data_IF_576201712427
#
_entry.id   IF_576201712427
#
_cell.length_a   1.000
_cell.length_b   1.000
_cell.length_c   1.000
_cell.angle_alpha   90.00
_cell.angle_beta   90.00
_cell.angle_gamma   90.00
#
_symmetry.space_group_name_H-M   'P 1'
#
loop_
_entity.id
_entity.type
_entity.pdbx_description
1 polymer ?
#
# COMPACT_ATOMS: atom_id res chain seq x y z
N UNK A 1 1.12 22.00 -14.68
CA UNK A 1 1.58 22.80 -13.64
C UNK A 1 2.77 22.38 -12.70
N UNK A 2 2.87 23.56 -12.13
CA UNK A 2 4.20 22.72 -10.88
C UNK A 2 3.35 22.16 -9.79
N UNK A 3 3.55 21.08 -9.57
CA UNK A 3 3.22 20.33 -8.70
C UNK A 3 4.51 20.48 -7.44
N UNK A 4 4.24 20.80 -6.43
CA UNK A 4 4.84 20.62 -5.09
C UNK A 4 4.75 19.26 -4.47
N UNK A 5 6.01 18.73 -4.25
CA UNK A 5 6.12 17.22 -3.51
C UNK A 5 6.90 17.32 -2.01
N UNK A 6 6.08 17.25 -1.30
CA UNK A 6 6.49 17.30 0.34
C UNK A 6 6.64 15.96 0.73
N UNK A 7 7.78 15.93 1.18
CA UNK A 7 8.11 14.58 2.27
C UNK A 7 8.45 14.47 3.56
N UNK A 8 7.77 13.93 4.41
CA UNK A 8 7.46 13.79 5.96
C UNK A 8 8.06 12.72 6.25
N UNK A 9 9.06 12.49 7.83
CA UNK A 9 9.25 11.48 8.77
C UNK A 9 8.04 11.09 9.31
N UNK A 10 7.04 11.73 9.79
CA UNK A 10 6.08 11.69 10.57
C UNK A 10 5.01 11.97 9.57
N UNK A 11 3.70 11.54 10.20
CA UNK A 11 2.46 11.23 9.63
C UNK A 11 1.88 12.81 10.30
N UNK A 12 1.20 14.15 8.73
CA UNK A 12 0.78 15.17 9.20
C UNK A 12 -0.47 14.78 9.43
N UNK A 13 -1.10 16.00 10.36
CA UNK A 13 -2.73 15.41 10.57
C UNK A 13 -3.51 16.16 9.92
N UNK A 14 -3.26 16.93 9.18
CA UNK A 14 -3.56 17.84 8.13
C UNK A 14 -4.41 16.52 7.22
N UNK A 15 -2.80 15.95 6.35
CA UNK A 15 -3.26 14.85 5.51
C UNK A 15 -4.03 14.01 6.31
N UNK A 16 -4.08 13.59 7.49
CA UNK A 16 -5.07 12.45 8.03
C UNK A 16 -6.43 12.98 8.13
N UNK A 17 -6.65 14.25 8.02
CA UNK A 17 -7.71 14.93 7.81
C UNK A 17 -8.20 15.05 6.50
N UNK A 18 -7.48 14.98 5.63
CA UNK A 18 -7.80 15.18 4.04
C UNK A 18 -8.15 13.51 3.63
N UNK A 19 -7.51 12.62 4.50
CA UNK A 19 -7.72 11.20 4.22
C UNK A 19 -9.13 11.14 4.43
N UNK A 20 -9.48 11.41 5.77
CA UNK A 20 -10.58 11.05 6.08
C UNK A 20 -12.08 11.48 6.37
N UNK A 21 -11.76 12.41 5.06
CA UNK A 21 -12.80 13.44 4.16
C UNK A 21 -13.08 12.36 3.09
N UNK A 22 -12.20 12.13 2.30
CA UNK A 22 -11.69 10.66 1.64
C UNK A 22 -12.46 9.43 1.35
N UNK A 23 -13.00 8.81 2.53
CA UNK A 23 -13.77 7.74 2.69
C UNK A 23 -15.17 7.39 2.13
N UNK A 24 -14.38 6.21 1.63
CA UNK A 24 -14.08 4.93 1.86
C UNK A 24 -12.82 4.69 0.74
N UNK A 25 -12.38 5.85 0.12
CA UNK A 25 -11.27 5.26 -1.15
C UNK A 25 -10.08 5.49 -0.62
N UNK A 26 -9.93 6.38 0.15
CA UNK A 26 -8.78 6.70 1.16
C UNK A 26 -8.31 5.46 1.81
N UNK A 27 -9.04 5.02 2.59
CA UNK A 27 -9.44 3.74 3.61
C UNK A 27 -7.95 2.95 3.53
N UNK A 28 -7.39 2.62 2.89
CA UNK A 28 -6.31 1.72 2.69
C UNK A 28 -5.06 2.80 3.04
N UNK A 29 -4.78 3.47 2.71
CA UNK A 29 -3.68 4.91 3.23
C UNK A 29 -4.36 5.02 4.54
N UNK A 30 -5.30 5.53 4.83
CA UNK A 30 -5.42 6.28 6.04
C UNK A 30 -5.50 5.20 6.88
N UNK A 31 -5.28 3.69 6.92
CA UNK A 31 -5.47 2.99 8.24
C UNK A 31 -3.74 2.81 8.31
N UNK A 32 -3.24 2.85 6.95
CA UNK A 32 -1.61 2.77 7.03
C UNK A 32 -0.97 3.68 8.58
N UNK A 33 -1.57 4.66 7.64
CA UNK A 33 -1.10 5.70 8.58
C UNK A 33 -1.29 6.15 10.04
N UNK A 34 -2.80 6.02 10.07
CA UNK A 34 -3.22 5.19 11.51
C UNK A 34 -2.33 4.52 12.29
N UNK A 35 -1.88 3.35 11.73
CA UNK A 35 -1.11 2.17 12.25
C UNK A 35 0.26 2.87 12.80
N UNK A 36 1.06 3.35 12.21
CA UNK A 36 2.51 4.14 12.84
C UNK A 36 2.44 4.44 14.16
N UNK A 37 1.12 4.73 14.62
CA UNK A 37 0.77 4.79 15.91
C UNK A 37 1.35 3.89 17.00
N UNK A 38 1.37 2.86 16.67
CA UNK A 38 1.42 1.36 17.26
C UNK A 38 2.87 1.28 17.41
N UNK A 39 3.58 0.17 18.44
CA UNK A 39 5.19 -0.53 18.17
C UNK A 39 4.98 -1.33 17.36
N UNK A 40 6.23 -0.54 16.69
CA UNK A 40 6.39 -1.43 15.40
C UNK A 40 5.46 -1.02 14.35
N UNK A 41 4.81 0.04 14.20
CA UNK A 41 4.10 0.62 13.29
C UNK A 41 4.81 1.44 11.92
N UNK A 42 5.67 1.70 11.97
CA UNK A 42 6.52 2.67 11.38
C UNK A 42 8.31 2.37 11.94
N UNK A 43 9.01 3.07 10.72
CA UNK A 43 10.73 2.99 10.99
C UNK A 43 11.29 4.06 10.69
N UNK A 44 12.35 4.49 10.78
CA UNK A 44 13.25 5.41 10.34
C UNK A 44 13.24 6.07 9.41
N UNK A 45 12.86 4.96 8.30
CA UNK A 45 13.08 5.09 6.85
C UNK A 45 11.97 5.05 6.06
N UNK A 46 10.90 4.92 7.08
CA UNK A 46 9.10 5.55 6.24
C UNK A 46 9.09 7.07 6.34
N UNK A 47 8.30 7.39 5.34
CA UNK A 47 8.44 8.52 4.11
C UNK A 47 7.24 8.53 3.93
N UNK A 48 6.30 9.55 4.31
CA UNK A 48 5.24 10.19 3.85
C UNK A 48 5.11 10.71 3.00
N UNK A 49 4.36 11.03 1.76
CA UNK A 49 4.72 11.49 0.37
C UNK A 49 3.47 12.40 0.22
N UNK A 50 3.53 14.06 -0.25
CA UNK A 50 2.13 14.12 -0.69
C UNK A 50 2.76 15.02 -1.78
N UNK A 51 1.84 15.48 -3.23
CA UNK A 51 1.97 15.74 -4.39
C UNK A 51 0.89 16.32 -4.54
N UNK A 52 0.54 17.94 -4.54
CA UNK A 52 -0.29 18.65 -5.13
C UNK A 52 0.36 19.60 -6.01
N UNK A 53 -1.01 20.58 -6.61
CA UNK A 53 -0.37 21.98 -6.74
C UNK A 53 -0.32 23.15 -5.71
N UNK A 54 -0.51 22.64 -4.59
CA UNK A 54 -0.34 23.53 -3.38
C UNK A 54 0.19 22.73 -2.29
N UNK A 55 0.52 23.89 -1.44
CA UNK A 55 1.43 22.84 0.12
C UNK A 55 -0.12 21.91 0.45
N UNK A 56 0.38 20.89 1.16
CA UNK A 56 -0.69 20.60 2.07
C UNK A 56 -1.30 21.21 3.53
N UNK A 57 -1.03 22.42 4.08
CA UNK A 57 -1.12 23.48 4.51
C UNK A 57 -2.36 24.11 3.86
N UNK A 58 -2.30 24.23 2.84
CA UNK A 58 -3.50 24.68 1.91
C UNK A 58 -4.68 23.70 1.22
N UNK A 59 -4.84 22.63 2.36
CA UNK A 59 -5.93 21.57 1.55
C UNK A 59 -6.30 21.51 0.38
N UNK A 60 -5.38 20.97 -0.53
CA UNK A 60 -6.07 21.29 -1.97
C UNK A 60 -7.03 19.78 -1.96
N UNK A 61 -7.71 20.40 -2.83
CA UNK A 61 -8.98 19.57 -3.75
C UNK A 61 -8.35 18.18 -4.70
N UNK A 62 -7.18 18.54 -5.21
CA UNK A 62 -6.49 17.31 -6.12
C UNK A 62 -5.10 16.94 -5.72
N UNK A 63 -5.30 16.08 -5.24
CA UNK A 63 -3.32 15.55 -4.45
C UNK A 63 -3.51 13.98 -4.73
N UNK A 64 -1.85 13.45 -4.74
CA UNK A 64 -1.83 12.07 -4.61
C UNK A 64 -0.97 11.68 -3.35
N UNK A 65 -1.39 11.60 -2.40
CA UNK A 65 -0.23 10.97 -1.53
C UNK A 65 -0.38 9.61 -1.51
N UNK A 66 0.97 9.45 -0.62
CA UNK A 66 1.92 7.56 -0.08
C UNK A 66 2.45 7.79 0.95
N UNK A 67 2.31 6.40 1.61
CA UNK A 67 3.37 6.20 2.82
C UNK A 67 4.38 5.30 1.51
N UNK A 68 5.29 4.92 2.42
CA UNK A 68 6.38 4.24 1.71
C UNK A 68 7.68 3.97 3.15
N UNK A 69 7.78 2.86 2.93
CA UNK A 69 9.10 2.25 4.11
C UNK A 69 9.32 1.03 3.41
N UNK A 70 11.16 1.13 3.12
CA UNK A 70 12.02 0.31 2.28
C UNK A 70 12.25 -1.18 3.14
N UNK A 71 12.09 -0.64 4.66
CA UNK A 71 12.72 -1.76 5.74
C UNK A 71 11.91 -2.73 5.52
N UNK A 72 10.38 -2.76 5.33
CA UNK A 72 9.80 -3.71 5.32
C UNK A 72 9.45 -4.72 4.54
N UNK A 73 9.20 -6.40 5.07
CA UNK A 73 9.51 -7.10 4.63
C UNK A 73 8.08 -7.84 4.41
N UNK A 74 7.29 -6.87 3.80
CA UNK A 74 6.04 -6.85 3.34
C UNK A 74 5.66 -6.23 2.01
N UNK A 75 4.06 -5.47 2.22
CA UNK A 75 4.41 -4.23 1.81
C UNK A 75 4.85 -2.86 1.94
N UNK A 76 5.49 -2.45 1.20
CA UNK A 76 6.58 -1.24 1.37
C UNK A 76 5.54 0.29 0.72
N UNK A 77 4.47 0.24 0.32
CA UNK A 77 4.31 1.60 0.07
C UNK A 77 2.65 1.24 -0.18
N UNK A 78 1.85 2.48 0.20
CA UNK A 78 0.77 2.39 -0.63
C UNK A 78 0.29 3.74 -1.02
N UNK A 79 -0.91 3.79 -1.69
CA UNK A 79 -1.41 5.07 -2.09
C UNK A 79 -2.61 5.43 -2.34
N UNK A 80 -2.30 6.69 -2.25
CA UNK A 80 -3.96 7.35 -2.36
C UNK A 80 -3.72 8.77 -3.31
N UNK A 81 -4.68 8.61 -4.66
CA UNK A 81 -5.40 9.87 -5.31
C UNK A 81 -6.60 10.02 -5.18
N UNK A 82 -7.07 11.40 -5.19
CA UNK A 82 -7.86 12.21 -5.51
C UNK A 82 -8.81 11.09 -6.69
N UNK A 83 -8.10 11.11 -7.69
CA UNK A 83 -8.65 10.44 -8.85
C UNK A 83 -9.21 9.31 -8.44
N UNK A 84 -9.19 8.52 -7.27
CA UNK A 84 -9.73 7.07 -6.94
C UNK A 84 -11.12 7.63 -6.67
N UNK A 85 -11.58 9.10 -6.41
CA UNK A 85 -13.00 8.76 -6.08
C UNK A 85 -13.84 9.61 -6.92
N UNK A 86 -14.96 9.15 -7.08
CA UNK A 86 -16.12 8.74 -7.94
C UNK A 86 -16.31 10.68 -8.62
N UNK A 87 -16.65 11.18 -7.84
CA UNK A 87 -16.99 12.67 -7.55
C UNK A 87 -15.84 13.11 -8.55
N UNK A 88 -14.24 12.77 -8.74
CA UNK A 88 -13.52 13.64 -9.40
C UNK A 88 -13.68 12.56 -11.27
N UNK A 89 -14.89 12.42 -11.33
CA UNK A 89 -15.11 11.24 -12.30
C UNK A 89 -14.20 12.20 -13.72
N UNK A 90 -14.38 11.06 -14.91
CA UNK A 90 -13.25 11.52 -16.12
C UNK A 90 -13.33 13.15 -16.53
N UNK A 91 -12.81 13.75 -16.12
CA UNK A 91 -12.33 15.02 -16.74
C UNK A 91 -10.53 15.00 -17.06
N UNK A 92 -10.38 14.87 -18.55
CA UNK A 92 -9.72 15.14 -19.04
C UNK A 92 -8.41 16.40 -18.83
N UNK A 93 -9.06 17.34 -18.20
CA UNK A 93 -7.80 18.78 -17.99
C UNK A 93 -7.63 17.80 -16.44
N UNK A 94 -7.99 17.47 -15.71
CA UNK A 94 -7.31 16.44 -14.05
C UNK A 94 -6.63 15.28 -14.77
N UNK A 95 -6.90 14.74 -15.74
CA UNK A 95 -6.19 13.57 -15.53
C UNK A 95 -4.50 13.93 -16.06
N UNK A 96 -4.36 14.75 -16.95
CA UNK A 96 -2.66 15.16 -17.08
C UNK A 96 -2.32 15.53 -15.68
N UNK A 97 -2.92 16.58 -14.46
CA UNK A 97 -2.56 16.22 -13.64
C UNK A 97 -2.25 15.57 -12.76
N UNK A 98 -2.91 14.28 -12.46
CA UNK A 98 -2.84 12.96 -12.19
C UNK A 98 -1.94 12.08 -12.56
N UNK A 99 -1.54 12.55 -13.87
CA UNK A 99 -0.86 11.91 -14.36
C UNK A 99 0.75 12.13 -14.20
N UNK A 100 0.62 13.81 -14.19
CA UNK A 100 1.84 14.42 -13.49
C UNK A 100 2.38 14.08 -11.79
N UNK A 101 1.30 13.96 -11.31
CA UNK A 101 1.47 13.74 -9.77
C UNK A 101 1.83 12.33 -9.41
N UNK A 102 1.50 11.71 -10.37
CA UNK A 102 2.06 9.94 -10.14
C UNK A 102 3.36 9.76 -10.68
N UNK A 103 3.61 10.26 -11.75
CA UNK A 103 5.17 10.46 -12.18
C UNK A 103 6.40 11.23 -11.58
N UNK A 104 5.59 12.27 -10.70
CA UNK A 104 6.38 12.75 -9.53
C UNK A 104 6.71 12.00 -8.49
N UNK A 105 5.43 11.10 -7.87
CA UNK A 105 5.85 10.10 -7.52
C UNK A 105 6.74 8.93 -7.47
N UNK A 106 6.85 9.22 -8.25
CA UNK A 106 7.59 7.40 -9.03
C UNK A 106 9.21 8.03 -9.26
N UNK A 107 9.48 9.70 -9.19
CA UNK A 107 10.32 10.16 -9.54
C UNK A 107 10.88 10.35 -7.75
N UNK A 108 10.25 10.78 -7.21
CA UNK A 108 10.21 10.49 -5.49
C UNK A 108 10.70 9.25 -4.80
N UNK A 109 9.89 8.12 -4.69
CA UNK A 109 10.36 6.67 -4.59
C UNK A 109 11.75 6.64 -5.62
N UNK A 110 12.09 6.84 -6.32
CA UNK A 110 13.54 6.07 -6.99
C UNK A 110 14.69 7.24 -5.96
N UNK A 111 14.20 8.19 -6.01
CA UNK A 111 15.34 9.26 -5.14
C UNK A 111 15.74 8.85 -3.81
N UNK A 112 14.43 8.29 -3.35
CA UNK A 112 14.63 7.87 -1.47
C UNK A 112 15.00 6.34 -1.24
N UNK A 113 14.73 5.60 -2.74
CA UNK A 113 15.58 4.27 -2.86
C UNK A 113 16.86 4.60 -3.01
N UNK A 114 17.50 5.14 -4.30
CA UNK A 114 19.17 5.28 -4.03
C UNK A 114 19.73 6.13 -2.41
N UNK A 115 19.15 7.16 -2.26
CA UNK A 115 18.76 7.42 -0.48
C UNK A 115 19.24 6.31 0.62
N UNK A 116 17.86 5.46 0.53
CA UNK A 116 18.16 4.30 1.39
C UNK A 116 19.45 3.46 1.09
N UNK A 117 19.74 2.91 -0.11
CA UNK A 117 21.28 2.73 -0.20
C UNK A 117 21.32 1.30 0.41
N UNK A 118 20.62 0.41 0.77
CA UNK A 118 20.47 -1.18 1.73
C UNK A 118 19.41 -1.72 0.81
N UNK A 119 19.84 -3.02 0.77
CA UNK A 119 19.57 -4.05 0.33
C UNK A 119 18.03 -4.18 1.17
N UNK A 120 16.80 -4.28 0.04
CA UNK A 120 15.29 -4.90 0.54
C UNK A 120 15.52 -5.94 1.54
N UNK A 121 14.57 -6.02 2.12
CA UNK A 121 14.03 -7.10 3.03
C UNK A 121 13.16 -7.88 2.08
N UNK A 122 12.09 -7.63 1.49
CA UNK A 122 11.04 -8.04 0.68
C UNK A 122 11.29 -8.70 -0.86
N UNK A 123 12.59 -8.54 -1.63
CA UNK A 123 12.34 -9.16 -3.16
C UNK A 123 13.65 -9.41 -3.16
N UNK A 124 14.00 -10.09 -4.24
CA UNK A 124 15.09 -10.18 -4.70
C UNK A 124 14.53 -10.76 -6.45
N UNK A 125 14.45 -9.80 -7.35
CA UNK A 125 15.36 -8.70 -7.37
C UNK A 125 14.72 -7.27 -6.84
N UNK A 126 15.63 -6.08 -6.31
CA UNK A 126 14.99 -4.70 -5.71
C UNK A 126 14.05 -4.25 -6.60
N UNK A 127 13.01 -4.84 -6.01
CA UNK A 127 11.87 -4.57 -6.28
C UNK A 127 10.47 -3.96 -5.02
N UNK A 128 9.89 -2.61 -5.01
CA UNK A 128 9.10 -2.67 -3.90
C UNK A 128 7.47 -3.20 -4.28
N UNK A 129 6.89 -3.69 -2.98
CA UNK A 129 5.75 -3.95 -3.21
C UNK A 129 4.53 -2.73 -2.68
N UNK A 130 4.09 -2.54 -3.71
CA UNK A 130 2.76 -1.46 -3.93
C UNK A 130 1.39 -1.85 -3.66
N UNK A 131 0.85 -1.99 -2.28
CA UNK A 131 -0.42 -2.75 -1.91
C UNK A 131 -1.50 -1.74 -2.48
N UNK A 132 -2.26 -3.37 -2.80
CA UNK A 132 -4.04 -2.43 -2.67
C UNK A 132 -3.97 -0.93 -3.63
N UNK A 133 -4.09 -1.41 -5.30
CA UNK A 133 -3.34 -0.44 -6.33
C UNK A 133 -4.97 0.13 -6.88
N UNK A 134 -5.56 0.78 -7.07
CA UNK A 134 -7.44 1.66 -7.38
C UNK A 134 -6.56 1.53 -8.83
N UNK A 135 -7.59 1.29 -9.81
CA UNK A 135 -7.23 0.65 -11.78
C UNK A 135 -6.79 2.06 -12.22
N UNK A 136 -7.32 3.39 -11.65
CA UNK A 136 -6.83 4.48 -12.72
C UNK A 136 -5.28 4.44 -12.30
N UNK A 137 -4.97 4.60 -11.33
CA UNK A 137 -3.50 4.49 -11.02
C UNK A 137 -2.52 3.66 -11.27
N UNK A 138 -3.21 2.21 -11.27
CA UNK A 138 -2.61 1.38 -11.87
C UNK A 138 -2.12 1.43 -13.85
N UNK A 139 -3.07 2.19 -14.06
CA UNK A 139 -3.23 2.41 -15.55
C UNK A 139 -2.14 3.13 -15.91
N UNK A 140 -2.00 4.64 -15.17
CA UNK A 140 -0.99 5.36 -15.23
C UNK A 140 0.37 5.30 -14.68
N UNK A 141 0.47 3.96 -13.82
CA UNK A 141 1.73 3.66 -13.74
C UNK A 141 2.24 2.46 -14.30
N UNK A 142 1.40 1.76 -15.08
CA UNK A 142 1.87 1.28 -16.65
C UNK A 142 2.68 1.68 -17.71
N UNK A 143 2.25 3.11 -17.82
CA UNK A 143 3.31 3.73 -18.90
C UNK A 143 4.50 4.10 -18.09
N UNK A 144 4.74 3.52 -17.44
CA UNK A 144 6.46 3.94 -16.62
C UNK A 144 7.43 2.56 -16.72
N UNK A 145 7.42 2.33 -18.44
CA UNK A 145 8.21 1.29 -18.65
C UNK A 145 9.64 0.83 -17.88
N UNK A 146 10.00 0.17 -17.65
CA UNK A 146 11.01 -0.21 -17.08
C UNK A 146 11.29 -0.08 -15.50
N UNK A 147 10.12 1.23 -15.23
CA UNK A 147 10.46 1.67 -13.73
C UNK A 147 9.34 0.92 -12.70
N UNK A 148 8.13 0.53 -13.48
CA UNK A 148 6.97 -0.32 -12.72
C UNK A 148 6.14 -1.34 -14.09
N UNK A 149 6.38 -2.16 -13.11
CA UNK A 149 6.06 -3.81 -13.36
C UNK A 149 5.04 -4.09 -13.09
N UNK A 150 3.65 -4.18 -13.90
CA UNK A 150 2.46 -4.57 -12.97
C UNK A 150 2.30 -6.22 -13.09
N UNK A 151 1.67 -7.25 -12.27
CA UNK A 151 1.66 -8.07 -11.76
C UNK A 151 1.01 -8.86 -12.83
N UNK A 152 1.26 -10.44 -12.83
CA UNK A 152 0.75 -11.17 -14.33
C UNK A 152 -0.69 -11.56 -14.31
N UNK A 153 -0.67 -11.71 -12.64
CA UNK A 153 -2.51 -12.16 -12.06
C UNK A 153 -3.08 -11.11 -11.93
N UNK A 154 -3.15 -10.17 -12.18
CA UNK A 154 -4.74 -9.27 -12.57
C UNK A 154 -4.50 -8.07 -11.62
N UNK A 155 -6.03 -7.46 -11.85
CA UNK A 155 -6.33 -6.91 -10.82
C UNK A 155 -6.67 -6.92 -9.19
N UNK A 156 -6.31 -5.80 -8.12
CA UNK A 156 -6.93 -6.50 -7.13
C UNK A 156 -7.78 -5.45 -6.29
N UNK A 157 -9.02 -5.59 -6.71
CA UNK A 157 -9.93 -5.11 -5.98
C UNK A 157 -10.08 -4.68 -4.28
N UNK A 158 -10.38 -3.45 -4.54
CA UNK A 158 -11.23 -3.14 -3.10
C UNK A 158 -12.66 -3.43 -3.13
N UNK A 159 -12.79 -4.34 -1.95
CA UNK A 159 -14.05 -5.08 -1.78
C UNK A 159 -14.67 -4.36 -0.71
N UNK A 160 -15.39 -3.37 -0.48
CA UNK A 160 -16.32 -3.43 0.97
C UNK A 160 -17.56 -4.32 1.37
N UNK A 161 -17.48 -4.99 1.94
CA UNK A 161 -18.42 -5.90 2.84
C UNK A 161 -19.83 -4.77 3.85
N UNK A 162 -20.69 -4.91 3.92
CA UNK A 162 -21.33 -4.65 4.96
C UNK A 162 -21.00 -5.40 6.40
N UNK A 163 -20.51 -5.30 7.43
CA UNK A 163 -20.41 -5.92 8.48
C UNK A 163 -21.49 -6.63 9.71
N UNK A 164 -22.11 -6.17 9.01
CA UNK A 164 -23.48 -7.00 10.01
C UNK A 164 -23.67 -8.10 8.61
N UNK A 165 -23.70 -8.41 7.91
CA UNK A 165 -23.58 -9.56 6.83
C UNK A 165 -22.88 -10.73 6.79
N UNK A 166 -21.40 -10.59 7.49
CA UNK A 166 -20.38 -11.14 7.58
C UNK A 166 -20.77 -12.18 8.97
N UNK A 167 -20.24 -13.68 8.70
CA UNK A 167 -20.72 -14.46 9.50
C UNK A 167 -20.34 -14.20 10.94
N UNK A 168 -20.78 -14.60 11.86
CA UNK A 168 -20.42 -13.79 13.18
C UNK A 168 -18.95 -15.19 13.32
N UNK A 169 -18.25 -14.96 13.75
CA UNK A 169 -16.74 -15.73 13.92
C UNK A 169 -17.09 -16.08 15.25
N UNK A 170 -17.28 -17.07 15.82
CA UNK A 170 -17.22 -17.39 16.83
C UNK A 170 -15.57 -17.78 17.29
N UNK A 171 -14.84 -17.96 18.59
CA UNK A 171 -14.00 -18.18 18.54
C UNK A 171 -13.40 -19.79 18.44
N UNK A 172 -14.52 -20.25 18.89
CA UNK A 172 -14.62 -21.85 18.38
C UNK A 172 -14.35 -22.09 17.11
N UNK A 173 -13.17 -22.92 17.55
CA UNK A 173 -12.97 -23.75 16.13
C UNK A 173 -13.85 -24.99 16.30
N UNK A 174 -14.17 -26.22 15.09
CA UNK A 174 -14.67 -26.62 14.88
C UNK A 174 -14.03 -28.18 16.01
N UNK A 175 -15.53 -28.82 16.25
CA UNK A 175 -14.70 -30.19 17.43
C UNK A 175 -13.23 -30.92 16.65
N UNK A 176 -12.12 -31.01 17.72
CA UNK A 176 -10.70 -31.81 16.71
C UNK A 176 -10.25 -30.64 15.98
N UNK A 177 -10.57 -29.73 16.02
CA UNK A 177 -9.53 -28.60 15.59
C UNK A 177 -9.03 -27.64 16.24
N UNK A 178 -7.04 -27.44 16.29
CA UNK A 178 -6.90 -26.24 17.40
C UNK A 178 -6.09 -25.57 15.95
N UNK A 179 -5.32 -24.31 16.75
CA UNK A 179 -5.18 -23.24 15.89
C UNK A 179 -3.20 -23.56 15.98
N UNK A 180 -2.55 -24.19 14.86
CA UNK A 180 -1.51 -24.81 14.35
C UNK A 180 -0.23 -23.36 13.85
N UNK A 181 0.76 -23.51 13.95
CA UNK A 181 1.61 -22.69 13.37
C UNK A 181 2.07 -23.11 12.25
N UNK A 182 2.43 -21.91 10.79
CA UNK A 182 2.95 -22.64 9.67
C UNK A 182 4.48 -23.13 10.06
N UNK A 183 4.73 -24.01 9.45
CA UNK A 183 6.38 -24.27 8.95
C UNK A 183 6.99 -24.06 8.13
N UNK A 184 8.28 -23.88 8.30
CA UNK A 184 8.98 -23.26 7.04
C UNK A 184 8.34 -24.16 5.72
N UNK A 185 8.29 -25.37 5.73
CA UNK A 185 7.68 -26.41 4.81
C UNK A 185 6.08 -25.42 4.25
N UNK A 186 5.52 -24.93 4.53
CA UNK A 186 4.12 -24.27 4.69
C UNK A 186 4.66 -22.98 3.85
N UNK A 187 5.44 -22.63 4.48
CA UNK A 187 6.03 -21.27 3.72
C UNK A 187 6.62 -21.08 2.13
N UNK A 188 7.21 -22.75 2.23
CA UNK A 188 7.80 -22.88 1.04
C UNK A 188 6.60 -22.74 -0.14
N UNK A 189 5.86 -23.72 0.33
CA UNK A 189 4.55 -24.16 -0.45
C UNK A 189 3.77 -22.71 -0.86
N UNK A 190 3.53 -21.90 0.10
CA UNK A 190 2.44 -20.73 -0.31
C UNK A 190 3.84 -20.09 -1.41
N UNK A 191 5.00 -19.72 -0.86
CA UNK A 191 6.00 -18.85 -1.76
C UNK A 191 6.00 -19.52 -3.07
N UNK A 192 5.88 -20.93 -3.42
CA UNK A 192 5.54 -21.60 -4.79
C UNK A 192 4.70 -21.35 -5.66
N UNK A 193 3.98 -21.00 -4.69
CA UNK A 193 2.00 -20.97 -5.47
C UNK A 193 2.12 -19.38 -5.68
N UNK A 194 2.51 -18.61 -4.65
CA UNK A 194 2.60 -17.35 -5.88
C UNK A 194 3.54 -16.49 -6.22
N UNK A 195 3.21 -15.90 -7.17
CA UNK A 195 3.86 -14.98 -8.60
C UNK A 195 4.56 -13.75 -7.31
N UNK A 196 3.93 -13.49 -6.01
CA UNK A 196 4.94 -12.39 -5.08
C UNK A 196 6.13 -13.19 -4.70
N UNK A 197 7.41 -12.18 -5.01
CA UNK A 197 8.64 -12.80 -5.12
C UNK A 197 8.66 -11.95 -3.43
N UNK A 198 8.93 -13.14 -2.47
CA UNK A 198 8.67 -13.83 -0.81
C UNK A 198 9.54 -14.58 -0.31
N UNK A 199 10.81 -14.51 0.21
CA UNK A 199 11.23 -15.81 0.90
C UNK A 199 10.73 -16.37 1.98
N UNK A 200 10.68 -17.22 2.89
CA UNK A 200 10.18 -18.31 3.06
C UNK A 200 10.50 -17.84 4.42
N UNK A 201 11.58 -17.41 4.98
CA UNK A 201 12.11 -16.79 6.45
C UNK A 201 11.39 -15.50 7.33
N UNK A 202 10.55 -15.03 6.38
CA UNK A 202 9.59 -13.97 6.90
C UNK A 202 8.21 -14.34 7.06
N UNK A 203 7.71 -15.47 7.44
CA UNK A 203 6.72 -16.41 7.73
C UNK A 203 6.08 -17.03 9.02
N UNK A 204 6.92 -16.43 9.91
CA UNK A 204 7.01 -17.58 11.00
C UNK A 204 5.49 -17.05 12.22
N UNK A 205 4.97 -16.16 11.79
CA UNK A 205 3.79 -15.59 12.44
C UNK A 205 2.34 -16.17 11.81
N UNK A 206 2.04 -17.23 10.55
CA UNK A 206 1.26 -17.30 10.19
C UNK A 206 0.74 -18.63 11.02
N UNK A 207 -1.09 -18.68 11.78
CA UNK A 207 -1.92 -19.11 12.31
C UNK A 207 -2.99 -19.43 11.55
N UNK A 208 -3.20 -21.08 11.33
CA UNK A 208 -4.25 -21.11 10.66
C UNK A 208 -4.85 -22.77 11.88
N UNK A 209 -6.57 -23.44 11.55
CA UNK A 209 -6.92 -24.46 12.21
C UNK A 209 -5.94 -26.01 11.25
N UNK A 210 -5.74 -26.47 12.27
CA UNK A 210 -5.27 -27.91 12.46
C UNK A 210 -6.59 -29.03 12.67
N UNK A 211 -6.22 -29.94 12.28
CA UNK A 211 -6.78 -31.21 12.77
C UNK A 211 -5.75 -31.76 13.83
N UNK A 212 -5.95 -32.77 15.39
CA UNK A 212 -5.68 -33.19 15.82
C UNK A 212 -4.92 -34.88 15.31
N UNK A 213 -3.35 -34.41 15.21
CA UNK A 213 -3.12 -35.78 14.64
C UNK A 213 -2.88 -36.89 15.84
#
# INVERSE_FOLDING_TARGET
MVNHTESFDSVPQELVELLTAELPYSLPLLRRLQFTKFPHGTSEHARVIFISATELSSKPDVYTAAYLDFSRSGTQMFVYSTLEHPRNGYDPSTDEVYKEQVAELVGKVISLRKEYGRELLFTNPERILVGTLHSKIRSILETFEGRVESRPSGLFDKWLMKRDELPVLGDDLPPGMEWGSASLDDCRIICARTDIPRTPQVKNSIVYPVTRS
#
